data_IF_576244580250
#
_entry.id   IF_576244580250
#
_cell.length_a   1.000
_cell.length_b   1.000
_cell.length_c   1.000
_cell.angle_alpha   90.00
_cell.angle_beta   90.00
_cell.angle_gamma   90.00
#
_symmetry.space_group_name_H-M   'P 1'
#
loop_
_entity.id
_entity.type
_entity.pdbx_description
1 polymer ?
#
# COMPACT_ATOMS: atom_id res chain seq x y z
N UNK A 1 24.99 -8.83 7.62
CA UNK A 1 24.42 -7.90 7.85
C UNK A 1 23.34 -8.01 8.77
N UNK A 2 23.03 -7.01 9.07
CA UNK A 2 21.80 -6.70 10.13
C UNK A 2 20.61 -6.89 9.53
N UNK A 3 19.68 -7.83 10.63
CA UNK A 3 18.22 -7.58 10.15
C UNK A 3 17.61 -8.19 11.54
N UNK A 4 16.33 -7.64 11.43
CA UNK A 4 15.33 -7.98 12.34
C UNK A 4 14.22 -9.54 11.96
N UNK A 5 14.92 -10.76 12.53
CA UNK A 5 14.51 -11.93 11.88
C UNK A 5 13.80 -12.43 12.78
N UNK A 6 12.54 -12.46 12.37
CA UNK A 6 11.32 -13.84 13.18
C UNK A 6 12.06 -15.02 13.73
N UNK A 7 11.77 -16.03 14.48
CA UNK A 7 12.25 -17.70 14.48
C UNK A 7 10.57 -18.07 14.86
N UNK A 8 9.81 -17.59 14.79
CA UNK A 8 8.51 -18.50 14.58
C UNK A 8 7.77 -17.53 14.58
N UNK A 9 6.15 -17.82 13.85
CA UNK A 9 5.12 -16.99 13.55
C UNK A 9 4.74 -16.65 15.01
N UNK A 10 4.02 -15.02 15.28
CA UNK A 10 3.35 -14.92 16.63
C UNK A 10 2.84 -13.41 16.61
N UNK A 11 3.18 -13.23 17.79
CA UNK A 11 2.92 -11.01 18.02
C UNK A 11 4.14 -9.92 17.64
N UNK A 12 4.23 -8.91 17.62
CA UNK A 12 5.11 -8.25 17.72
C UNK A 12 6.34 -8.26 18.03
N UNK A 13 6.91 -8.92 19.23
CA UNK A 13 7.33 -9.42 20.27
C UNK A 13 8.47 -10.70 19.17
N UNK A 14 7.89 -11.53 18.27
CA UNK A 14 9.05 -12.80 17.80
C UNK A 14 10.12 -12.01 16.74
N UNK A 15 10.28 -10.60 16.59
CA UNK A 15 11.52 -9.68 16.15
C UNK A 15 12.39 -9.83 17.05
N UNK A 16 13.40 -9.98 16.40
CA UNK A 16 14.85 -9.98 17.16
C UNK A 16 15.87 -9.90 16.29
N UNK A 17 16.67 -8.54 16.63
CA UNK A 17 17.74 -8.28 15.80
C UNK A 17 18.96 -9.28 15.86
N UNK A 18 19.30 -9.64 14.70
CA UNK A 18 20.47 -10.74 14.52
C UNK A 18 21.45 -10.39 13.06
N UNK A 19 22.17 -11.24 12.96
CA UNK A 19 23.13 -11.33 11.69
C UNK A 19 22.95 -12.03 10.78
N UNK A 20 22.38 -11.75 9.69
CA UNK A 20 21.82 -12.36 8.26
C UNK A 20 22.83 -12.66 7.33
N UNK A 21 23.14 -13.69 6.85
CA UNK A 21 24.00 -13.43 5.47
C UNK A 21 23.46 -12.59 4.25
N UNK A 22 24.10 -12.02 4.06
CA UNK A 22 24.42 -11.09 2.82
C UNK A 22 24.12 -11.58 1.59
N UNK A 23 22.67 -11.37 0.93
CA UNK A 23 22.44 -12.60 0.03
C UNK A 23 23.50 -12.39 -1.59
N UNK A 24 23.38 -13.38 -2.31
CA UNK A 24 23.88 -13.05 -3.73
C UNK A 24 23.06 -13.37 -4.26
N UNK A 25 22.93 -11.85 -5.51
CA UNK A 25 22.09 -11.71 -6.13
C UNK A 25 22.35 -12.87 -7.82
N UNK A 26 21.39 -13.71 -7.72
CA UNK A 26 21.07 -14.21 -8.95
C UNK A 26 20.72 -13.30 -10.78
N UNK A 27 20.87 -14.70 -11.57
CA UNK A 27 21.45 -14.00 -12.65
C UNK A 27 20.57 -12.64 -13.25
N UNK A 28 19.17 -12.15 -12.89
CA UNK A 28 18.31 -11.31 -13.36
C UNK A 28 18.16 -10.92 -11.56
N UNK A 29 18.34 -10.97 -10.64
CA UNK A 29 18.46 -9.80 -9.93
C UNK A 29 19.67 -9.21 -9.04
N UNK A 30 19.05 -7.77 -8.38
CA UNK A 30 19.46 -6.64 -7.98
C UNK A 30 19.95 -6.65 -6.32
N UNK A 31 21.07 -6.97 -6.04
CA UNK A 31 21.31 -6.54 -4.30
C UNK A 31 20.86 -4.87 -4.19
N UNK A 32 20.45 -4.90 -3.31
CA UNK A 32 20.26 -3.54 -2.87
C UNK A 32 20.58 -3.25 -1.33
N UNK A 33 21.17 -2.07 -0.87
CA UNK A 33 21.49 -1.39 0.29
C UNK A 33 20.40 -0.92 0.67
N UNK A 34 19.41 -1.53 1.63
CA UNK A 34 18.41 -0.54 2.00
C UNK A 34 18.69 0.29 2.75
N UNK A 35 18.16 1.87 2.23
CA UNK A 35 18.01 3.22 3.49
C UNK A 35 17.17 2.86 4.20
N UNK A 36 15.75 2.70 3.43
CA UNK A 36 14.27 2.49 4.51
C UNK A 36 13.34 1.37 4.15
N UNK A 37 12.74 1.02 4.40
CA UNK A 37 11.69 -0.09 4.73
C UNK A 37 10.50 0.86 5.12
N UNK A 38 9.10 0.11 4.50
CA UNK A 38 7.55 0.44 5.40
C UNK A 38 7.09 -0.52 5.62
N UNK A 39 6.18 -0.63 6.77
CA UNK A 39 5.49 -1.29 7.14
C UNK A 39 3.86 -1.14 6.44
N UNK A 40 3.10 -2.74 6.24
CA UNK A 40 2.06 -2.78 5.88
C UNK A 40 1.13 -3.89 6.57
N UNK A 41 0.21 -3.29 6.11
CA UNK A 41 -1.05 -4.93 6.93
C UNK A 41 -0.61 -6.32 6.28
N UNK A 42 0.02 -6.56 5.28
CA UNK A 42 0.68 -8.16 4.85
C UNK A 42 1.68 -8.15 6.00
N UNK A 43 2.60 -7.70 6.34
CA UNK A 43 3.95 -7.66 7.15
C UNK A 43 3.10 -8.43 8.57
N UNK A 44 1.82 -8.09 9.05
CA UNK A 44 1.72 -8.29 10.27
C UNK A 44 1.17 -9.87 10.15
N UNK A 45 0.42 -9.63 8.97
CA UNK A 45 -0.48 -11.33 8.52
C UNK A 45 0.19 -11.90 8.14
N UNK A 46 1.43 -11.91 7.84
CA UNK A 46 2.68 -12.87 7.08
C UNK A 46 3.60 -12.95 9.07
N UNK A 47 3.69 -12.11 9.29
CA UNK A 47 4.45 -12.57 11.09
C UNK A 47 3.05 -13.39 11.60
N UNK A 48 2.48 -13.11 12.05
CA UNK A 48 1.41 -13.98 12.16
C UNK A 48 0.99 -15.37 11.44
N UNK A 49 1.17 -15.46 10.41
CA UNK A 49 0.75 -17.21 9.93
C UNK A 49 1.21 -16.90 8.65
N UNK A 50 2.28 -16.76 8.72
CA UNK A 50 2.52 -16.64 7.21
C UNK A 50 3.02 -18.10 6.34
N UNK A 51 2.75 -19.00 6.72
CA UNK A 51 2.88 -20.30 6.07
C UNK A 51 2.66 -20.28 4.38
N UNK A 52 1.19 -19.88 4.27
CA UNK A 52 0.33 -19.52 3.39
C UNK A 52 0.99 -18.68 2.50
N UNK A 53 2.10 -17.98 2.33
CA UNK A 53 3.22 -17.30 1.25
C UNK A 53 4.30 -17.89 1.23
N UNK A 54 4.61 -18.77 1.98
CA UNK A 54 5.79 -20.10 1.94
C UNK A 54 6.91 -19.27 2.64
N UNK A 55 6.57 -18.31 3.46
CA UNK A 55 7.58 -17.89 4.27
C UNK A 55 7.94 -19.14 5.59
N UNK A 56 9.09 -19.41 5.75
CA UNK A 56 9.07 -20.50 6.67
C UNK A 56 10.57 -19.72 8.41
N UNK A 57 9.93 -19.83 9.55
CA UNK A 57 11.30 -19.38 10.22
C UNK A 57 12.43 -20.22 10.37
N UNK A 58 13.56 -19.86 10.61
CA UNK A 58 13.85 -18.07 10.92
C UNK A 58 13.75 -17.18 9.46
N UNK A 59 13.17 -16.36 9.88
CA UNK A 59 12.97 -15.21 8.19
C UNK A 59 13.18 -14.08 8.72
N UNK A 60 13.65 -13.12 7.19
CA UNK A 60 13.66 -11.67 7.48
C UNK A 60 12.42 -10.91 6.53
N UNK A 61 11.38 -10.39 7.29
CA UNK A 61 9.88 -10.01 7.14
C UNK A 61 10.37 -8.50 6.12
N UNK A 62 9.18 -7.93 5.91
CA UNK A 62 9.24 -6.62 4.85
C UNK A 62 8.72 -6.25 3.19
N UNK A 63 8.22 -5.65 2.94
CA UNK A 63 7.39 -5.80 1.24
C UNK A 63 7.71 -4.32 0.83
N UNK A 64 7.76 -3.51 1.81
CA UNK A 64 8.69 -2.41 1.04
C UNK A 64 10.09 -1.78 0.88
N UNK A 65 10.67 -1.32 -0.08
CA UNK A 65 12.11 -1.23 0.33
C UNK A 65 12.19 0.66 -0.66
N UNK A 66 13.56 0.80 -0.21
CA UNK A 66 13.94 2.05 -0.83
C UNK A 66 15.92 2.07 -0.56
N UNK A 67 16.44 2.19 -1.60
CA UNK A 67 18.03 2.30 -1.11
C UNK A 67 18.69 2.24 -2.74
N UNK A 68 20.33 2.05 -2.57
CA UNK A 68 20.73 2.15 -3.76
C UNK A 68 21.32 0.52 -4.07
N UNK A 69 21.31 0.57 -5.09
CA UNK A 69 21.97 -0.81 -6.26
C UNK A 69 23.32 -1.46 -5.68
N UNK A 70 23.73 -2.17 -5.05
CA UNK A 70 25.29 -2.45 -4.64
C UNK A 70 25.43 -3.45 -5.55
N UNK A 71 25.17 -4.45 -6.12
CA UNK A 71 25.66 -5.55 -6.96
C UNK A 71 24.29 -5.85 -7.73
N UNK A 72 24.72 -6.26 -9.06
CA UNK A 72 23.80 -6.98 -9.66
C UNK A 72 24.59 -8.54 -10.76
N UNK A 73 22.90 -9.07 -11.06
CA UNK A 73 23.28 -10.49 -11.85
C UNK A 73 23.52 -10.44 -13.10
N UNK A 74 24.47 -11.10 -13.52
CA UNK A 74 24.73 -11.64 -14.84
C UNK A 74 24.10 -10.90 -16.50
N UNK A 75 22.45 -11.49 -15.67
CA UNK A 75 21.24 -10.85 -16.53
C UNK A 75 20.48 -9.91 -16.75
N UNK A 76 21.18 -9.25 -16.01
CA UNK A 76 20.62 -7.54 -15.25
C UNK A 76 20.52 -6.89 -16.61
N UNK A 77 20.13 -6.20 -16.70
CA UNK A 77 20.43 -5.07 -17.92
C UNK A 77 19.65 -3.41 -17.73
N UNK A 78 19.30 -2.99 -17.26
CA UNK A 78 18.09 -1.88 -16.67
C UNK A 78 18.84 -1.38 -15.46
N UNK A 79 19.53 -1.68 -14.67
CA UNK A 79 20.10 -1.22 -13.26
C UNK A 79 21.83 -1.52 -13.58
N UNK A 80 22.36 -0.76 -12.96
CA UNK A 80 23.66 -0.97 -12.27
C UNK A 80 24.37 -0.19 -11.24
N UNK A 81 25.30 -1.10 -10.43
CA UNK A 81 25.91 -0.50 -8.90
C UNK A 81 25.82 1.39 -8.71
N UNK A 82 25.16 1.75 -7.68
CA UNK A 82 25.19 2.97 -7.67
C UNK A 82 23.68 3.41 -7.82
N UNK A 83 22.66 3.06 -8.49
CA UNK A 83 21.68 3.38 -8.88
C UNK A 83 20.42 3.40 -8.18
N UNK A 84 19.57 4.74 -7.52
CA UNK A 84 18.58 4.95 -6.28
C UNK A 84 17.29 4.14 -7.04
N UNK A 85 16.92 3.23 -6.31
CA UNK A 85 15.70 2.41 -6.77
C UNK A 85 14.82 2.17 -5.45
N UNK A 86 13.58 1.75 -5.76
CA UNK A 86 12.26 1.34 -4.90
C UNK A 86 11.51 0.24 -5.20
N UNK A 87 11.47 -0.60 -3.90
CA UNK A 87 10.30 -1.47 -4.70
C UNK A 87 9.89 -1.90 -3.72
N UNK A 88 9.00 -2.92 -3.79
CA UNK A 88 7.91 -4.05 -3.24
C UNK A 88 8.97 -5.45 -3.51
N UNK A 89 9.50 -6.51 -2.31
CA UNK A 89 9.97 -7.45 -2.49
C UNK A 89 8.64 -8.39 -2.76
N UNK A 90 9.24 -9.74 -2.91
CA UNK A 90 8.14 -11.02 -3.13
C UNK A 90 7.92 -11.30 -1.71
N UNK A 91 6.48 -11.24 -1.69
CA UNK A 91 5.51 -11.92 -0.61
C UNK A 91 5.92 -13.37 -0.48
N UNK A 92 6.26 -13.52 -1.54
CA UNK A 92 6.21 -15.70 -1.98
C UNK A 92 7.33 -16.20 -1.60
N UNK A 93 7.77 -16.01 0.07
CA UNK A 93 9.16 -17.18 0.20
C UNK A 93 9.98 -15.60 -0.13
N UNK A 94 11.47 -16.07 0.28
CA UNK A 94 12.50 -15.20 -0.11
C UNK A 94 12.83 -13.78 1.33
N UNK A 95 13.27 -13.32 1.14
CA UNK A 95 14.29 -12.59 2.54
C UNK A 95 13.18 -11.26 1.78
N UNK A 96 12.56 -10.90 3.02
CA UNK A 96 12.24 -9.19 3.42
C UNK A 96 13.32 -8.38 3.28
N UNK A 97 12.53 -6.87 3.34
CA UNK A 97 13.64 -5.27 3.51
C UNK A 97 14.15 -5.10 4.61
N UNK A 98 12.96 -6.16 6.09
CA UNK A 98 13.87 -5.25 7.27
C UNK A 98 15.29 -5.97 7.57
N UNK A 99 16.58 -5.15 6.84
CA UNK A 99 17.45 -5.99 6.71
C UNK A 99 18.20 -4.82 5.96
N UNK A 100 19.69 -4.70 6.33
CA UNK A 100 20.63 -4.06 5.46
C UNK A 100 20.92 -3.83 4.20
N UNK A 101 20.76 -5.52 3.80
CA UNK A 101 21.08 -5.42 2.18
C UNK A 101 19.37 -6.11 1.81
N UNK A 102 19.22 -6.41 0.83
CA UNK A 102 17.72 -7.04 -0.10
C UNK A 102 18.01 -8.03 -1.57
N UNK A 103 17.73 -9.08 -1.94
CA UNK A 103 17.94 -9.07 -3.38
C UNK A 103 16.31 -9.31 -3.84
N UNK A 104 16.31 -8.37 -5.14
CA UNK A 104 14.61 -8.71 -5.85
C UNK A 104 15.22 -9.05 -6.79
N UNK A 105 13.84 -9.72 -7.84
CA UNK A 105 14.34 -9.37 -9.34
C UNK A 105 14.03 -8.25 -10.43
N UNK A 106 14.92 -8.04 -11.08
CA UNK A 106 14.82 -6.51 -11.76
C UNK A 106 12.92 -6.24 -12.56
N UNK A 107 12.73 -7.03 -12.66
CA UNK A 107 11.44 -7.01 -13.41
C UNK A 107 10.29 -6.15 -12.14
N UNK A 108 10.48 -6.46 -10.88
CA UNK A 108 9.85 -5.71 -9.81
C UNK A 108 10.12 -3.89 -9.36
N UNK A 109 11.56 -4.03 -9.33
CA UNK A 109 12.33 -2.72 -9.38
C UNK A 109 12.34 -1.89 -10.04
N UNK A 110 12.14 -0.39 -9.51
CA UNK A 110 12.17 0.90 -10.57
C UNK A 110 13.23 1.77 -9.91
N UNK A 111 13.40 2.85 -10.57
CA UNK A 111 14.15 3.87 -10.07
C UNK A 111 13.69 4.64 -9.43
N UNK A 112 14.18 5.18 -8.13
CA UNK A 112 13.60 5.95 -7.19
C UNK A 112 13.14 7.09 -7.78
N UNK A 113 12.00 7.40 -7.61
CA UNK A 113 11.65 9.70 -8.12
C UNK A 113 12.60 10.53 -7.50
N UNK A 114 13.30 11.27 -8.57
CA UNK A 114 14.34 11.96 -8.24
C UNK A 114 13.95 12.97 -7.04
N UNK A 115 12.37 13.34 -6.75
CA UNK A 115 11.96 14.31 -5.75
C UNK A 115 12.11 14.00 -4.58
N UNK A 116 12.09 12.51 -4.12
CA UNK A 116 12.18 11.87 -3.08
C UNK A 116 13.17 11.84 -2.18
N UNK A 117 13.38 11.71 -1.21
CA UNK A 117 14.31 10.84 -0.33
C UNK A 117 13.89 9.49 -0.38
N UNK A 118 14.86 8.98 0.55
CA UNK A 118 14.82 7.19 0.67
C UNK A 118 13.61 7.35 1.25
N UNK A 119 13.02 7.71 3.15
CA UNK A 119 12.31 7.47 3.66
C UNK A 119 10.42 7.87 3.03
N UNK A 120 10.97 8.73 2.08
CA UNK A 120 9.49 8.81 1.21
C UNK A 120 9.41 7.87 0.14
N UNK A 121 9.96 7.42 -0.67
CA UNK A 121 10.21 6.51 -1.37
C UNK A 121 9.69 5.24 -1.04
N UNK A 122 10.18 5.06 -0.09
CA UNK A 122 9.59 3.34 0.68
C UNK A 122 8.73 3.59 1.20
N UNK A 123 7.73 4.33 1.27
CA UNK A 123 6.10 5.09 1.97
C UNK A 123 5.31 4.28 0.51
N UNK A 124 6.12 3.98 -0.52
CA UNK A 124 5.36 4.07 -1.93
C UNK A 124 4.76 2.55 -2.43
N UNK A 125 5.77 1.67 -2.38
CA UNK A 125 5.85 0.81 -3.70
C UNK A 125 4.32 -0.28 -3.52
N UNK A 126 4.38 -0.99 -2.34
CA UNK A 126 3.26 -1.71 -2.16
C UNK A 126 2.03 -0.89 -2.28
N UNK A 127 1.66 -0.25 -1.32
CA UNK A 127 0.39 0.62 -1.40
C UNK A 127 0.24 1.88 -2.42
N UNK A 128 0.98 2.11 -3.65
CA UNK A 128 0.93 2.68 -4.21
C UNK A 128 0.45 1.25 -5.73
N UNK A 129 1.23 0.72 -5.80
CA UNK A 129 0.51 -0.39 -6.87
C UNK A 129 -0.36 -0.82 -6.46
N UNK A 130 -1.12 -1.09 -5.09
CA UNK A 130 -2.18 -1.17 -4.80
C UNK A 130 -3.70 -0.65 -5.16
N UNK A 131 -3.05 0.63 -4.65
CA UNK A 131 -3.94 1.83 -5.06
C UNK A 131 -4.16 1.90 -7.11
N UNK A 132 -3.04 1.60 -7.49
CA UNK A 132 -3.33 1.73 -8.97
C UNK A 132 -4.17 0.44 -9.59
N UNK A 133 -3.61 -0.49 -8.89
CA UNK A 133 -4.70 -1.71 -9.75
C UNK A 133 -6.10 -0.90 -9.60
N UNK A 134 -6.62 -0.74 -8.47
CA UNK A 134 -7.61 -0.29 -7.84
C UNK A 134 -8.19 0.33 -8.72
N UNK A 135 -7.32 1.99 -9.56
CA UNK A 135 -7.38 2.54 -10.14
C UNK A 135 -7.84 2.39 -11.73
N UNK A 136 -6.89 1.45 -12.29
CA UNK A 136 -7.14 0.72 -13.24
C UNK A 136 -8.92 0.03 -13.34
N UNK A 137 -8.97 -0.20 -12.44
CA UNK A 137 -10.40 -1.28 -12.69
C UNK A 137 -11.46 -0.23 -12.29
N UNK A 138 -11.19 0.70 -11.23
CA UNK A 138 -12.59 2.06 -11.28
C UNK A 138 -12.46 2.63 -12.30
N UNK A 139 -11.28 3.32 -13.08
CA UNK A 139 -11.27 4.19 -14.10
C UNK A 139 -12.33 5.37 -13.81
N UNK A 140 -11.51 6.05 -12.25
CA UNK A 140 -11.95 7.30 -12.57
C UNK A 140 -11.83 8.23 -13.74
N UNK A 141 -12.63 9.09 -14.18
CA UNK A 141 -12.54 10.34 -15.12
C UNK A 141 -13.33 11.72 -14.73
N UNK A 142 -13.40 12.32 -15.13
CA UNK A 142 -14.31 13.96 -15.18
C UNK A 142 -15.97 13.28 -15.36
N UNK A 143 -16.21 13.94 -14.90
CA UNK A 143 -18.08 12.96 -13.98
C UNK A 143 -18.22 11.98 -13.03
N UNK A 144 -17.36 11.64 -13.05
CA UNK A 144 -17.35 10.48 -11.96
C UNK A 144 -17.06 10.63 -10.53
N UNK A 145 -18.00 9.90 -9.46
CA UNK A 145 -17.75 10.11 -7.83
C UNK A 145 -17.45 8.88 -7.56
N UNK A 146 -16.17 8.49 -6.99
CA UNK A 146 -15.87 7.94 -6.24
C UNK A 146 -15.79 7.91 -4.54
N UNK A 147 -16.27 6.80 -3.79
CA UNK A 147 -15.92 6.69 -2.46
C UNK A 147 -14.84 6.28 -2.01
N UNK A 148 -13.91 6.55 -1.38
CA UNK A 148 -13.10 5.62 -0.57
C UNK A 148 -13.10 5.70 0.38
N UNK A 149 -12.90 4.13 1.07
CA UNK A 149 -12.91 3.63 2.69
C UNK A 149 -11.25 3.71 3.19
N UNK A 150 -11.18 3.94 4.18
CA UNK A 150 -10.27 4.64 5.23
C UNK A 150 -9.20 5.62 4.23
N UNK A 151 -9.67 6.91 3.70
CA UNK A 151 -8.61 7.46 3.22
C UNK A 151 -7.96 8.40 3.18
N UNK A 152 -7.41 7.86 4.65
CA UNK A 152 -6.43 8.53 5.37
C UNK A 152 -5.27 7.44 5.77
N UNK A 153 -5.20 6.39 5.43
CA UNK A 153 -4.81 5.12 5.89
C UNK A 153 -3.75 5.31 4.47
N UNK A 154 -2.92 4.23 4.54
CA UNK A 154 -1.32 4.09 3.20
C UNK A 154 -2.16 3.75 2.08
N UNK A 155 -2.93 3.45 1.79
CA UNK A 155 -3.21 2.61 -0.14
C UNK A 155 -4.41 3.76 0.28
N UNK A 156 -5.03 4.52 0.99
CA UNK A 156 -6.21 5.15 0.78
C UNK A 156 -6.27 6.71 0.63
N UNK A 157 -5.16 7.15 0.84
CA UNK A 157 -3.98 8.13 0.71
C UNK A 157 -3.90 8.59 -0.85
N UNK A 158 -3.07 7.75 -1.15
CA UNK A 158 -2.84 7.48 -2.57
C UNK A 158 -3.79 7.61 -3.47
N UNK A 159 -4.81 6.72 -3.13
CA UNK A 159 -6.13 6.56 -4.05
C UNK A 159 -6.99 7.84 -3.99
N UNK A 160 -7.26 8.25 -2.97
CA UNK A 160 -7.67 9.83 -3.45
C UNK A 160 -6.64 10.79 -4.17
N UNK A 161 -5.56 10.82 -4.26
CA UNK A 161 -4.65 11.55 -5.23
C UNK A 161 -5.16 11.23 -6.39
N UNK A 162 -4.86 9.56 -6.80
CA UNK A 162 -4.62 9.40 -8.00
C UNK A 162 -6.37 9.82 -8.66
N UNK A 163 -7.04 9.68 -7.79
CA UNK A 163 -8.78 9.83 -8.18
C UNK A 163 -9.00 10.85 -8.69
N UNK A 164 -8.05 12.07 -7.70
CA UNK A 164 -8.57 13.56 -8.21
C UNK A 164 -7.85 13.75 -9.28
N UNK A 165 -6.00 12.95 -9.76
CA UNK A 165 -5.51 13.21 -10.77
C UNK A 165 -6.19 13.14 -11.83
N UNK A 166 -7.09 12.40 -11.95
CA UNK A 166 -8.05 11.34 -13.10
C UNK A 166 -9.16 12.59 -13.70
N UNK A 167 -9.55 13.53 -12.56
CA UNK A 167 -10.46 14.00 -12.48
C UNK A 167 -11.78 13.81 -11.56
N UNK A 168 -11.90 12.74 -10.77
CA UNK A 168 -13.14 12.18 -10.07
C UNK A 168 -13.51 13.28 -8.94
N UNK A 169 -14.71 12.99 -8.72
CA UNK A 169 -15.35 14.01 -7.71
C UNK A 169 -14.84 12.60 -6.10
N UNK A 170 -14.60 12.66 -5.24
CA UNK A 170 -14.11 12.23 -4.55
C UNK A 170 -14.46 12.21 -2.99
N UNK A 171 -15.16 11.09 -2.27
CA UNK A 171 -15.44 11.24 -0.85
C UNK A 171 -14.73 10.07 -0.32
N UNK A 172 -14.56 10.82 0.61
CA UNK A 172 -13.26 9.74 1.75
C UNK A 172 -14.02 9.45 3.24
N UNK A 173 -13.97 7.99 3.18
CA UNK A 173 -14.61 8.12 4.49
C UNK A 173 -13.11 7.98 5.68
N UNK A 174 -13.20 8.75 6.64
CA UNK A 174 -12.03 9.07 7.59
C UNK A 174 -12.88 8.84 9.00
N UNK A 175 -12.10 9.37 10.27
CA UNK A 175 -12.18 9.93 11.37
C UNK A 175 -12.01 11.08 11.53
N UNK A 176 -12.68 11.82 12.25
CA UNK A 176 -13.24 13.05 12.62
C UNK A 176 -11.59 14.33 12.39
N UNK A 177 -10.28 13.62 13.19
CA UNK A 177 -9.07 14.01 13.40
C UNK A 177 -8.44 13.90 12.19
N UNK A 178 -9.06 13.33 10.99
CA UNK A 178 -8.37 12.93 9.71
C UNK A 178 -9.30 13.79 8.76
N UNK A 179 -10.34 14.48 8.86
CA UNK A 179 -11.31 15.44 7.30
C UNK A 179 -10.72 16.23 7.26
N UNK A 180 -9.91 17.22 7.89
CA UNK A 180 -9.18 17.83 7.12
C UNK A 180 -7.81 17.74 6.38
N UNK A 181 -7.18 16.48 6.89
CA UNK A 181 -6.14 16.00 6.22
C UNK A 181 -6.58 15.43 5.18
N UNK A 182 -7.55 14.33 4.88
CA UNK A 182 -8.20 13.96 4.05
C UNK A 182 -8.49 14.50 2.73
N UNK A 183 -9.38 16.24 3.22
CA UNK A 183 -9.82 17.35 2.10
C UNK A 183 -8.42 17.71 1.50
N UNK A 184 -7.04 18.11 2.52
CA UNK A 184 -5.86 18.42 1.78
C UNK A 184 -5.24 17.18 0.88
N UNK A 185 -5.47 16.43 0.62
CA UNK A 185 -5.45 15.24 -0.22
C UNK A 185 -5.90 15.19 -1.58
N UNK A 186 -6.93 16.10 -1.62
CA UNK A 186 -7.77 16.25 -2.91
C UNK A 186 -9.30 16.16 -2.39
N UNK A 187 -9.88 15.12 -1.61
CA UNK A 187 -10.88 15.04 -1.10
C UNK A 187 -11.82 16.09 -0.99
N UNK A 188 -13.36 16.12 -2.19
CA UNK A 188 -13.99 16.64 -1.71
C UNK A 188 -14.97 16.54 -0.80
N UNK A 189 -14.99 15.25 -0.58
CA UNK A 189 -16.18 15.40 1.19
C UNK A 189 -15.30 14.47 2.13
N UNK A 190 -14.79 14.50 3.15
CA UNK A 190 -14.49 14.15 4.20
C UNK A 190 -15.66 13.41 5.29
N UNK A 191 -15.71 12.28 5.21
CA UNK A 191 -17.12 11.47 6.18
C UNK A 191 -16.46 10.81 7.54
N UNK A 192 -16.97 10.95 8.29
CA UNK A 192 -16.67 10.72 9.34
C UNK A 192 -17.64 9.52 10.21
N UNK A 193 -17.64 8.10 9.63
CA UNK A 193 -17.53 6.88 9.63
C UNK A 193 -17.95 6.44 11.36
N UNK A 194 -17.43 7.39 12.53
CA UNK A 194 -18.07 6.97 13.76
C UNK A 194 -19.22 8.03 13.94
N UNK A 195 -19.58 9.10 13.34
CA UNK A 195 -20.43 9.93 13.83
C UNK A 195 -21.65 9.58 12.77
N UNK A 196 -21.53 9.39 12.02
CA UNK A 196 -22.76 9.17 10.77
C UNK A 196 -22.52 7.41 10.24
N UNK A 197 -23.71 7.40 9.58
CA UNK A 197 -23.54 6.01 8.71
C UNK A 197 -22.95 6.70 7.23
N UNK A 198 -22.32 6.02 6.40
CA UNK A 198 -21.38 6.49 6.12
C UNK A 198 -22.30 6.58 4.42
N UNK A 199 -23.50 5.65 4.22
CA UNK A 199 -24.29 5.60 3.16
C UNK A 199 -25.13 6.64 3.08
N UNK A 200 -26.07 7.11 4.48
CA UNK A 200 -26.69 8.29 4.25
C UNK A 200 -25.50 9.32 3.93
N UNK A 201 -24.39 9.41 4.25
CA UNK A 201 -23.57 10.54 3.55
C UNK A 201 -23.32 10.79 2.54
N UNK A 202 -23.08 9.76 1.79
CA UNK A 202 -22.93 9.56 0.66
C UNK A 202 -24.17 9.93 -0.29
N UNK A 203 -25.36 9.48 0.15
CA UNK A 203 -26.81 9.59 -0.67
C UNK A 203 -26.85 11.47 -0.71
N UNK A 204 -26.56 11.95 0.44
CA UNK A 204 -26.73 13.32 1.03
C UNK A 204 -25.88 14.27 -0.14
N UNK A 205 -24.67 13.69 0.02
CA UNK A 205 -23.76 14.33 -0.93
C UNK A 205 -23.73 14.18 -2.16
N UNK A 206 -24.49 13.10 -2.67
CA UNK A 206 -24.53 12.97 -4.34
C UNK A 206 -26.26 12.89 -4.96
N UNK A 207 -27.20 13.69 -3.78
CA UNK A 207 -28.52 14.09 -3.91
C UNK A 207 -29.09 12.80 -4.56
N UNK A 208 -29.12 11.94 -3.96
CA UNK A 208 -29.79 10.37 -4.18
C UNK A 208 -29.46 9.46 -5.15
N UNK A 209 -28.29 10.04 -5.67
CA UNK A 209 -27.72 9.52 -7.16
C UNK A 209 -26.94 8.35 -6.55
N UNK A 210 -25.91 8.63 -5.67
CA UNK A 210 -25.12 7.47 -5.35
C UNK A 210 -23.63 7.77 -6.02
N UNK A 211 -22.75 6.60 -6.02
CA UNK A 211 -21.43 6.98 -6.43
C UNK A 211 -21.44 6.23 -7.99
N UNK A 212 -20.38 6.27 -8.52
CA UNK A 212 -19.69 5.32 -9.57
C UNK A 212 -18.99 4.23 -9.42
N UNK A 213 -18.34 4.42 -8.35
CA UNK A 213 -17.22 3.43 -7.75
C UNK A 213 -17.02 3.51 -5.91
N UNK A 214 -16.81 2.44 -6.10
CA UNK A 214 -16.18 2.27 -4.34
C UNK A 214 -14.77 1.40 -4.00
N UNK A 215 -14.21 2.24 -3.39
CA UNK A 215 -12.57 1.68 -3.15
C UNK A 215 -12.93 0.94 -1.88
N UNK A 216 -12.78 -0.01 -1.23
CA UNK A 216 -12.38 0.01 -0.17
C UNK A 216 -11.19 -1.00 0.01
N UNK A 217 -10.11 -0.72 1.38
CA UNK A 217 -9.08 -0.87 1.81
C UNK A 217 -9.52 -1.59 3.39
N UNK A 218 -10.28 -1.38 3.86
CA UNK A 218 -11.03 -1.93 5.27
C UNK A 218 -11.34 -3.62 5.28
N UNK A 219 -12.36 -3.98 4.08
CA UNK A 219 -12.62 -5.16 4.23
C UNK A 219 -14.13 -5.63 4.99
N UNK A 220 -13.73 -7.00 5.66
CA UNK A 220 -15.67 -7.18 6.34
C UNK A 220 -16.74 -6.44 5.80
N UNK A 221 -17.66 -6.24 5.80
CA UNK A 221 -18.62 -6.10 5.48
C UNK A 221 -18.78 -4.49 4.80
N UNK A 222 -17.98 -3.74 4.54
CA UNK A 222 -18.12 -2.75 4.08
C UNK A 222 -18.56 -2.50 2.31
N UNK A 223 -17.73 -3.56 1.66
CA UNK A 223 -18.70 -3.96 0.05
C UNK A 223 -20.03 -4.07 0.30
N UNK A 224 -20.35 -4.92 0.99
CA UNK A 224 -22.09 -5.10 1.15
C UNK A 224 -22.57 -3.81 1.69
N UNK A 225 -22.44 -3.32 2.26
CA UNK A 225 -23.00 -2.15 3.01
C UNK A 225 -22.88 -0.73 1.95
N UNK A 226 -21.86 -0.65 1.17
CA UNK A 226 -21.76 0.43 0.10
C UNK A 226 -22.99 0.04 -1.14
N UNK A 227 -22.89 -1.09 -1.72
CA UNK A 227 -23.56 -1.36 -2.46
C UNK A 227 -24.93 -0.74 -2.90
N UNK A 228 -25.85 -0.35 -1.51
CA UNK A 228 -27.06 0.73 -1.84
C UNK A 228 -26.91 1.48 -2.45
N UNK A 229 -25.67 2.40 -1.86
CA UNK A 229 -25.13 3.54 -2.90
C UNK A 229 -24.57 3.62 -4.19
N UNK A 230 -23.64 2.14 -4.51
CA UNK A 230 -23.61 2.29 -5.85
C UNK A 230 -24.50 2.62 -7.18
N UNK A 231 -24.35 2.86 -7.63
CA UNK A 231 -25.14 3.38 -8.69
C UNK A 231 -25.14 2.04 -10.05
N UNK A 232 -26.15 1.97 -10.45
CA UNK A 232 -25.97 0.76 -11.73
C UNK A 232 -25.13 0.88 -12.27
N UNK A 233 -24.75 -0.50 -12.71
CA UNK A 233 -23.30 -0.41 -13.84
C UNK A 233 -21.84 0.29 -13.11
N UNK A 234 -22.04 0.59 -11.90
CA UNK A 234 -21.26 0.91 -10.81
C UNK A 234 -19.92 -0.17 -10.36
N UNK A 235 -19.00 0.12 -10.08
CA UNK A 235 -17.73 -0.73 -9.26
C UNK A 235 -17.40 -0.66 -7.99
N UNK A 236 -17.38 -1.68 -7.72
CA UNK A 236 -16.57 -1.96 -6.57
C UNK A 236 -15.43 -2.33 -6.89
N UNK A 237 -14.27 -2.27 -6.01
CA UNK A 237 -12.89 -2.79 -5.43
C UNK A 237 -12.78 -3.06 -4.11
N UNK A 238 -11.62 -3.79 -3.80
CA UNK A 238 -11.68 -4.32 -2.34
C UNK A 238 -10.33 -5.16 -2.47
N UNK A 239 -9.02 -4.64 -1.68
CA UNK A 239 -7.50 -5.08 -1.36
C UNK A 239 -7.70 -5.99 -0.49
N UNK A 240 -8.73 -6.24 0.19
CA UNK A 240 -8.80 -7.16 2.01
C UNK A 240 -9.83 -8.36 1.71
N UNK A 241 -10.25 -8.84 2.51
CA UNK A 241 -10.96 -9.94 2.50
C UNK A 241 -12.43 -9.40 2.71
N UNK A 242 -13.21 -9.49 1.70
CA UNK A 242 -14.50 -8.91 1.96
C UNK A 242 -15.98 -10.37 2.41
N UNK A 243 -16.19 -10.02 3.74
CA UNK A 243 -17.33 -10.89 4.41
C UNK A 243 -19.03 -10.70 4.11
N UNK A 244 -19.86 -10.85 4.14
CA UNK A 244 -21.17 -10.86 4.14
C UNK A 244 -22.08 -10.82 2.88
N UNK A 245 -23.28 -10.81 2.78
CA UNK A 245 -24.00 -10.43 1.39
C UNK A 245 -23.78 -9.86 0.05
N UNK A 246 -23.53 -9.96 -0.99
CA UNK A 246 -23.02 -9.53 -2.20
C UNK A 246 -24.23 -9.65 -2.81
N UNK A 247 -25.66 -9.88 -2.91
CA UNK A 247 -26.55 -10.34 -4.04
C UNK A 247 -27.19 -9.25 -3.96
N UNK A 248 -27.08 -7.95 -3.30
CA UNK A 248 -27.73 -6.63 -3.89
C UNK A 248 -27.21 -5.73 -5.14
N UNK A 249 -25.68 -6.76 -5.53
CA UNK A 249 -24.81 -6.08 -6.57
C UNK A 249 -25.55 -6.76 -7.68
N UNK A 250 -26.45 -8.03 -7.80
CA UNK A 250 -26.74 -8.29 -8.80
C UNK A 250 -27.52 -7.73 -9.89
N UNK A 251 -28.85 -6.98 -8.68
CA UNK A 251 -29.85 -6.26 -9.75
C UNK A 251 -29.59 -4.83 -10.32
N UNK A 252 -27.85 -4.28 -9.64
CA UNK A 252 -27.78 -3.28 -10.16
C UNK A 252 -26.67 -3.24 -11.51
N UNK A 253 -26.42 -4.44 -11.71
CA UNK A 253 -25.10 -5.06 -12.72
C UNK A 253 -23.72 -4.27 -12.02
N UNK A 254 -23.89 -4.30 -10.40
CA UNK A 254 -22.72 -3.94 -10.25
C UNK A 254 -21.28 -4.79 -10.51
N UNK A 255 -20.44 -4.35 -11.13
CA UNK A 255 -19.24 -5.30 -10.84
C UNK A 255 -18.13 -5.22 -9.78
N UNK A 256 -18.03 -5.85 -8.97
CA UNK A 256 -16.75 -6.23 -7.50
C UNK A 256 -15.64 -7.02 -8.17
N UNK A 257 -14.15 -6.50 -7.91
CA UNK A 257 -13.03 -7.03 -8.46
C UNK A 257 -12.63 -7.14 -6.66
N UNK A 258 -11.94 -8.02 -6.58
CA UNK A 258 -11.37 -8.59 -5.72
C UNK A 258 -9.75 -8.81 -5.78
N UNK A 259 -9.32 -7.34 -5.29
CA UNK A 259 -7.94 -7.09 -6.15
C UNK A 259 -6.51 -7.76 -5.05
N UNK A 260 -5.98 -8.60 -5.69
CA UNK A 260 -4.34 -8.75 -5.23
C UNK A 260 -3.63 -8.00 -5.94
N UNK A 261 -2.53 -7.42 -5.29
CA UNK A 261 -1.45 -6.51 -6.01
C UNK A 261 -0.68 -7.21 -6.45
N UNK A 262 -0.24 -7.17 -7.81
CA UNK A 262 0.64 -7.85 -8.47
C UNK A 262 1.99 -6.96 -8.43
N UNK A 263 3.12 -7.07 -8.27
CA UNK A 263 4.16 -6.53 -8.53
C UNK A 263 5.00 -6.63 -9.90
N UNK A 264 4.83 -5.25 -10.57
CA UNK A 264 5.06 -4.64 -11.71
C UNK A 264 5.90 -3.76 -12.16
N UNK A 265 7.14 -3.18 -12.40
CA UNK A 265 7.89 -2.51 -12.68
C UNK A 265 7.53 -1.26 -13.07
N UNK A 266 6.35 -1.53 -14.51
CA UNK A 266 6.07 -0.77 -14.95
C UNK A 266 4.70 0.66 -14.33
N UNK A 267 3.87 -0.19 -12.92
CA UNK A 267 3.06 -0.08 -12.26
C UNK A 267 3.97 1.15 -11.08
N UNK A 268 5.24 1.07 -10.91
CA UNK A 268 6.11 2.41 -9.72
C UNK A 268 6.69 2.97 -11.25
N UNK A 269 7.16 2.57 -12.19
CA UNK A 269 7.39 3.77 -13.22
C UNK A 269 6.38 4.94 -13.34
N UNK A 270 5.22 4.24 -13.27
CA UNK A 270 4.37 5.00 -13.66
C UNK A 270 4.03 6.04 -12.68
N UNK A 271 3.87 5.51 -11.10
CA UNK A 271 3.85 5.95 -9.72
C UNK A 271 4.82 7.64 -9.46
N UNK A 272 6.04 6.90 -10.06
CA UNK A 272 7.38 8.07 -10.35
C UNK A 272 7.13 8.85 -11.12
N UNK A 273 6.58 8.86 -12.32
CA UNK A 273 5.96 10.13 -12.88
C UNK A 273 5.08 10.56 -12.69
N UNK A 274 4.25 10.08 -12.02
CA UNK A 274 2.75 10.97 -10.89
C UNK A 274 3.50 11.52 -10.05
N UNK A 275 4.58 10.92 -9.24
CA UNK A 275 5.47 11.94 -7.77
C UNK A 275 6.32 13.12 -8.54
N UNK A 276 6.55 13.05 -9.87
CA UNK A 276 7.96 13.60 -10.28
C UNK A 276 7.17 15.18 -10.96
N UNK A 277 5.72 14.68 -11.18
CA UNK A 277 4.81 15.90 -12.05
C UNK A 277 3.88 16.64 -10.70
N UNK A 278 4.00 16.16 -9.49
CA UNK A 278 4.14 16.67 -8.01
C UNK A 278 1.85 15.89 -7.89
N UNK A 279 1.74 15.52 -8.54
CA UNK A 279 0.41 14.71 -8.66
C UNK A 279 0.07 13.52 -7.76
N UNK A 280 1.39 13.09 -6.74
CA UNK A 280 1.01 12.09 -6.13
C UNK A 280 2.71 12.29 -4.82
N UNK A 281 1.81 12.57 -3.67
CA UNK A 281 2.57 11.97 -2.72
C UNK A 281 2.49 11.15 -1.79
N UNK A 282 3.73 10.59 -1.58
CA UNK A 282 3.58 9.72 0.20
C UNK A 282 3.21 10.50 0.94
N UNK A 283 2.38 9.43 2.07
CA UNK A 283 2.31 9.98 3.11
C UNK A 283 2.49 9.34 4.65
N UNK A 284 3.28 9.79 5.49
CA UNK A 284 4.25 9.26 6.39
C UNK A 284 3.84 10.02 7.68
N UNK A 285 3.28 8.76 8.88
CA UNK A 285 3.03 9.26 9.57
C UNK A 285 4.12 9.29 10.84
N UNK A 286 4.99 8.26 10.74
CA UNK A 286 6.71 8.27 11.64
C UNK A 286 7.96 7.84 10.91
N UNK A 287 8.53 8.23 11.38
CA UNK A 287 10.01 7.65 10.96
C UNK A 287 10.43 6.52 12.10
N UNK A 288 10.74 5.68 12.45
CA UNK A 288 11.52 4.99 13.01
C UNK A 288 12.66 4.20 12.45
N UNK A 289 13.63 3.75 13.83
CA UNK A 289 15.22 3.33 13.35
C UNK A 289 14.30 1.85 13.22
N UNK A 290 14.98 1.20 12.23
CA UNK A 290 14.83 -0.44 12.07
C UNK A 290 15.03 -1.33 13.24
N UNK A 291 15.44 -0.94 14.64
CA UNK A 291 15.87 -1.83 15.73
C UNK A 291 14.10 -1.51 16.33
N UNK A 292 13.57 -0.49 15.90
CA UNK A 292 11.96 -0.22 16.78
C UNK A 292 10.73 -0.53 15.89
N UNK A 293 10.99 -1.57 15.33
CA UNK A 293 10.45 -2.52 14.41
C UNK A 293 9.31 -3.10 15.14
N UNK A 294 9.34 -3.63 16.21
CA UNK A 294 7.95 -4.27 16.89
C UNK A 294 7.20 -3.16 17.49
N UNK A 295 7.81 -1.84 17.92
CA UNK A 295 6.71 -0.80 18.10
C UNK A 295 6.18 -0.44 17.15
N UNK A 296 6.56 -0.07 16.17
CA UNK A 296 5.71 0.00 14.29
C UNK A 296 4.82 -0.97 14.32
N UNK A 297 5.27 -2.22 14.17
CA UNK A 297 4.50 -3.15 13.75
C UNK A 297 2.78 -3.07 15.45
N UNK A 298 3.33 -3.22 16.66
CA UNK A 298 2.33 -2.45 17.60
C UNK A 298 1.41 -1.42 17.40
N UNK A 299 2.06 -0.08 16.59
CA UNK A 299 1.43 1.26 16.26
C UNK A 299 0.26 0.94 15.03
N UNK A 300 0.84 0.04 14.30
CA UNK A 300 -0.06 -0.09 12.77
C UNK A 300 -0.79 -1.11 13.28
N UNK A 301 -0.75 -2.16 14.01
CA UNK A 301 -1.87 -2.91 14.38
C UNK A 301 -3.24 -2.57 15.65
N UNK A 302 -3.02 -1.59 16.23
CA UNK A 302 -3.76 -0.27 17.23
C UNK A 302 -4.55 0.43 16.05
N UNK A 303 -4.24 0.51 14.51
CA UNK A 303 -5.19 1.54 13.63
C UNK A 303 -4.94 2.84 13.85
N UNK A 304 -5.82 3.15 13.32
CA UNK A 304 -5.85 5.13 12.93
C UNK A 304 -4.04 5.42 12.72
N UNK A 305 -3.10 4.81 11.75
CA UNK A 305 -1.86 5.48 11.64
C UNK A 305 -2.68 6.36 9.58
N UNK A 306 -1.95 7.43 9.92
CA UNK A 306 -2.23 8.49 8.76
C UNK A 306 -0.83 8.15 8.10
N UNK A 307 -1.20 7.34 6.62
CA UNK A 307 -0.32 6.97 5.83
C UNK A 307 0.33 5.40 6.31
N UNK A 308 1.59 5.60 6.20
CA UNK A 308 2.78 4.86 6.37
C UNK A 308 3.69 5.35 7.52
N UNK A 309 4.23 3.98 8.16
CA UNK A 309 5.11 3.97 9.43
C UNK A 309 6.38 3.46 8.25
N UNK A 310 7.37 4.15 8.59
CA UNK A 310 8.68 3.88 7.63
C UNK A 310 10.09 3.73 8.93
N UNK A 311 10.27 2.41 8.11
CA UNK A 311 11.73 1.94 9.02
C UNK A 311 13.03 2.29 8.81
N UNK A 312 14.09 3.14 9.25
CA UNK A 312 15.10 4.02 9.03
C UNK A 312 16.30 2.54 8.83
N UNK A 313 16.90 2.12 7.96
CA UNK A 313 17.71 1.50 8.10
C UNK A 313 19.04 1.34 7.80
N UNK A 314 19.20 2.68 7.36
CA UNK A 314 20.53 3.41 7.57
C UNK A 314 20.68 4.87 7.57
N UNK A 315 21.43 4.75 8.69
CA UNK A 315 21.32 6.31 8.99
C UNK A 315 21.92 7.47 7.72
#
# INVERSE_FOLDING_TARGET
>A
MKAMIIHAFGGPEVFQAGDWPIPVPQVNEVLVRVHAAALNAVDYKIRRAGSWAGVKPPAVLGYDAAGVVEAVGAGVKTFKPGDEVYYSPSIWGGQGSYAEFQVSDESIVALKPRNLSFVEAAALPLAGMTAWDAMEFLRPKPGYTLLVHAAAGGVGSLAVQMAKAAGARVLGTCRADNQEFVRSLGADVAIDYRCENFATAVMRETDGQGVDGVYDTVGGDIVPCSIPVIKPYGRAVSCVNVTGDLGGANPKNITIYFGFMERARHKLDALRVMVEREQLKPVIDSVIPLSEVVAGHRRLEAGGVRGKIVLQVVE
#
